data_IF_263756460969
#
_entry.id   IF_263756460969
#
_cell.length_a   1.000
_cell.length_b   1.000
_cell.length_c   1.000
_cell.angle_alpha   90.00
_cell.angle_beta   90.00
_cell.angle_gamma   90.00
#
_symmetry.space_group_name_H-M   'P 1'
#
loop_
_entity.id
_entity.type
_entity.pdbx_description
1 polymer ?
#
# COMPACT_ATOMS: atom_id res chain seq x y z
N UNK A 1 -9.69 5.40 -25.00
CA UNK A 1 -8.53 4.88 -24.57
C UNK A 1 -9.26 4.80 -23.12
N UNK A 2 -8.77 2.98 -22.19
CA UNK A 2 -9.42 3.04 -21.21
C UNK A 2 -7.85 3.60 -20.19
N UNK A 3 -8.95 4.29 -19.12
CA UNK A 3 -8.54 4.91 -18.31
C UNK A 3 -7.57 4.47 -17.33
N UNK A 4 -7.12 2.89 -17.16
CA UNK A 4 -6.07 2.23 -16.73
C UNK A 4 -5.85 1.36 -17.61
N UNK A 5 -4.39 1.09 -17.68
CA UNK A 5 -3.61 0.23 -18.56
C UNK A 5 -2.24 -0.24 -18.07
N UNK A 6 -1.77 -1.60 -18.54
CA UNK A 6 -0.53 -1.86 -18.36
C UNK A 6 0.04 -1.94 -19.31
N UNK A 7 1.65 -1.98 -19.50
CA UNK A 7 2.57 -1.76 -20.78
C UNK A 7 3.55 -2.78 -20.18
N UNK A 8 4.47 -3.42 -20.11
CA UNK A 8 5.50 -4.06 -19.99
C UNK A 8 6.52 -3.78 -21.54
N UNK A 9 7.37 -3.16 -20.66
CA UNK A 9 8.83 -2.59 -21.98
C UNK A 9 9.80 -3.96 -21.59
N UNK A 10 10.21 -4.40 -20.70
CA UNK A 10 11.30 -5.08 -20.65
C UNK A 10 11.17 -6.55 -19.73
N UNK A 11 11.70 -7.35 -19.73
CA UNK A 11 11.53 -8.60 -18.77
C UNK A 11 12.41 -9.55 -18.59
N UNK A 12 12.82 -9.94 -17.23
CA UNK A 12 13.84 -10.58 -17.05
C UNK A 12 13.44 -12.30 -16.26
N UNK A 13 13.07 -12.79 -16.66
CA UNK A 13 12.26 -14.08 -16.57
C UNK A 13 10.83 -13.68 -15.63
N UNK A 14 10.60 -13.35 -14.50
CA UNK A 14 9.35 -12.88 -14.11
C UNK A 14 9.57 -11.74 -13.87
N UNK A 15 10.66 -10.68 -13.65
CA UNK A 15 10.63 -9.31 -13.19
C UNK A 15 10.32 -8.72 -14.30
N UNK A 16 9.50 -7.67 -14.30
CA UNK A 16 9.34 -6.69 -15.79
C UNK A 16 9.74 -5.17 -14.94
N UNK A 17 9.83 -4.79 -16.49
CA UNK A 17 10.15 -3.06 -16.23
C UNK A 17 8.31 -2.70 -16.95
N UNK A 18 7.40 -1.83 -16.36
CA UNK A 18 5.83 -1.53 -17.13
C UNK A 18 5.70 0.20 -16.77
N UNK A 19 4.83 0.26 -17.50
CA UNK A 19 4.09 1.70 -17.23
C UNK A 19 2.45 1.08 -16.45
N UNK A 20 1.91 1.34 -15.31
CA UNK A 20 0.63 1.53 -15.18
C UNK A 20 0.35 2.73 -15.31
N UNK A 21 -0.69 3.13 -16.16
CA UNK A 21 -1.59 4.02 -16.79
C UNK A 21 -2.54 4.32 -15.46
N UNK A 22 -2.87 5.49 -15.16
CA UNK A 22 -4.37 5.88 -14.00
C UNK A 22 -4.99 7.12 -14.89
N UNK A 23 -6.06 7.48 -14.21
CA UNK A 23 -6.30 8.84 -14.70
C UNK A 23 -5.86 10.26 -13.75
N UNK A 24 -4.68 10.04 -12.97
CA UNK A 24 -3.81 10.70 -12.69
C UNK A 24 -2.33 10.56 -12.69
N UNK A 25 -2.26 9.96 -14.22
CA UNK A 25 -1.10 9.54 -14.42
C UNK A 25 -0.46 8.28 -14.52
N UNK A 26 0.81 8.20 -15.20
CA UNK A 26 1.18 7.25 -15.11
C UNK A 26 2.33 6.40 -14.16
N UNK A 27 2.35 5.20 -13.54
CA UNK A 27 3.50 4.78 -12.57
C UNK A 27 4.44 3.58 -13.44
N UNK A 28 5.62 4.09 -13.12
CA UNK A 28 6.44 3.33 -13.75
C UNK A 28 6.88 2.09 -13.06
N UNK A 29 6.75 0.47 -12.92
CA UNK A 29 6.99 -0.22 -12.22
C UNK A 29 8.44 -0.94 -12.51
N UNK A 30 8.75 -1.60 -11.53
CA UNK A 30 8.38 -2.07 -10.27
C UNK A 30 8.49 -0.38 -9.49
N UNK A 31 7.27 -0.43 -8.66
CA UNK A 31 7.03 1.07 -7.93
C UNK A 31 6.66 0.63 -6.31
N UNK A 32 7.19 1.23 -5.40
CA UNK A 32 6.85 1.24 -4.24
C UNK A 32 6.19 3.05 -3.71
N UNK A 33 4.64 2.48 -2.84
CA UNK A 33 3.60 3.12 -2.50
C UNK A 33 3.89 3.79 -1.13
N UNK A 34 4.30 5.07 -0.59
CA UNK A 34 4.59 5.62 0.76
C UNK A 34 2.83 5.33 1.22
N UNK A 35 2.89 4.95 2.68
CA UNK A 35 1.44 4.64 3.27
C UNK A 35 0.89 5.76 3.66
N UNK A 36 0.15 6.69 3.98
CA UNK A 36 -0.38 7.52 4.35
C UNK A 36 -1.97 7.39 5.17
N UNK A 37 -1.79 6.46 6.08
CA UNK A 37 -3.06 5.86 6.98
C UNK A 37 -3.92 6.68 6.87
N UNK A 38 -3.79 8.28 7.40
CA UNK A 38 -4.99 9.39 7.59
C UNK A 38 -4.99 10.03 6.14
N UNK A 39 -4.53 9.76 5.11
CA UNK A 39 -4.27 10.62 3.80
C UNK A 39 -2.82 11.60 4.25
N UNK A 40 -2.25 10.98 5.02
CA UNK A 40 -0.64 11.74 5.11
C UNK A 40 0.29 10.61 5.42
N UNK A 41 1.11 10.77 4.80
CA UNK A 41 2.62 9.94 5.09
C UNK A 41 2.84 10.39 6.30
N UNK A 42 3.06 9.67 7.47
CA UNK A 42 3.45 10.32 8.98
C UNK A 42 4.97 10.98 8.68
N UNK A 43 4.22 12.11 9.00
CA UNK A 43 5.55 12.93 9.32
C UNK A 43 6.37 13.49 7.61
N UNK A 44 5.68 13.46 6.78
CA UNK A 44 5.97 13.91 5.21
C UNK A 44 5.17 14.20 4.71
N UNK A 45 5.37 16.10 4.38
CA UNK A 45 3.88 16.15 3.25
C UNK A 45 4.13 15.82 1.60
N UNK A 46 2.94 16.00 0.97
CA UNK A 46 3.10 15.24 -0.06
C UNK A 46 4.23 15.76 -1.29
N UNK A 47 4.29 16.71 -0.76
CA UNK A 47 5.56 17.56 -2.05
C UNK A 47 7.03 16.62 -1.62
N UNK A 48 7.47 16.44 -0.31
CA UNK A 48 8.57 15.95 -0.07
C UNK A 48 8.37 14.15 -1.01
N UNK A 49 7.27 13.47 -0.36
CA UNK A 49 6.94 12.83 -1.44
C UNK A 49 6.88 12.63 -3.04
N UNK A 50 6.95 13.30 -3.33
CA UNK A 50 6.72 13.92 -4.90
C UNK A 50 8.35 14.26 -5.11
N UNK A 51 8.90 14.80 -4.49
CA UNK A 51 9.91 15.40 -4.88
C UNK A 51 11.16 13.91 -4.36
N UNK A 52 10.93 12.84 -3.93
CA UNK A 52 11.59 11.51 -3.24
C UNK A 52 11.61 10.99 -4.30
N UNK A 53 10.40 11.41 -5.61
CA UNK A 53 10.17 10.29 -6.27
C UNK A 53 8.90 9.93 -6.51
N UNK A 54 8.12 9.50 -5.21
CA UNK A 54 7.12 9.04 -5.12
C UNK A 54 6.26 9.22 -6.13
N UNK A 55 5.28 8.47 -6.86
CA UNK A 55 4.38 8.51 -7.84
C UNK A 55 2.93 7.89 -7.83
N UNK A 56 3.14 7.31 -6.72
CA UNK A 56 1.46 6.70 -6.19
C UNK A 56 2.16 6.43 -4.27
N UNK A 57 0.58 6.56 -4.03
CA UNK A 57 0.44 6.94 -2.51
C UNK A 57 -0.82 5.61 -2.51
N UNK A 58 -0.45 5.22 -0.90
CA UNK A 58 -1.54 4.54 -0.61
C UNK A 58 -2.08 5.27 0.80
N UNK A 59 -3.45 5.05 0.37
CA UNK A 59 -4.30 5.78 2.10
C UNK A 59 -5.25 4.35 2.72
N UNK A 60 -5.76 4.57 3.63
CA UNK A 60 -6.60 3.71 4.26
C UNK A 60 -7.45 4.05 4.61
N UNK A 61 -8.90 3.26 3.99
CA UNK A 61 -10.28 3.67 3.97
C UNK A 61 -11.07 3.17 5.31
N UNK A 62 -10.71 2.71 5.77
CA UNK A 62 -11.01 2.28 7.68
C UNK A 62 -10.40 3.15 8.53
N UNK A 63 -9.75 3.56 8.37
CA UNK A 63 -9.24 4.59 9.17
C UNK A 63 -10.10 6.37 8.56
N UNK A 64 -10.02 6.38 7.36
CA UNK A 64 -10.61 7.80 7.05
C UNK A 64 -12.21 7.47 7.14
N UNK A 65 -12.51 6.15 6.94
CA UNK A 65 -14.35 6.47 7.29
C UNK A 65 -14.56 6.49 8.62
N UNK A 66 -13.50 6.10 9.64
CA UNK A 66 -13.98 6.32 11.48
C UNK A 66 -13.67 7.50 11.44
N UNK A 67 -12.53 8.51 10.91
CA UNK A 67 -12.09 9.35 10.94
C UNK A 67 -11.42 10.06 9.65
N UNK A 68 -11.87 11.18 8.91
CA UNK A 68 -13.06 12.40 9.50
C UNK A 68 -14.42 11.74 8.61
N UNK A 69 -14.52 10.93 8.33
CA UNK A 69 -15.69 10.12 7.87
C UNK A 69 -15.36 10.52 6.32
N UNK A 70 -16.09 9.54 5.25
CA UNK A 70 -15.52 9.45 3.88
C UNK A 70 -16.77 10.27 2.88
N UNK A 71 -17.92 10.72 3.72
CA UNK A 71 -18.91 11.57 3.47
C UNK A 71 -18.31 12.93 2.97
N UNK A 72 -17.96 13.33 4.31
CA UNK A 72 -17.19 14.53 4.47
C UNK A 72 -15.83 14.71 3.31
N UNK A 73 -14.90 14.00 3.33
CA UNK A 73 -14.02 13.85 2.34
C UNK A 73 -14.02 13.66 1.10
N UNK A 74 -15.39 13.18 0.68
CA UNK A 74 -16.35 13.30 -0.59
C UNK A 74 -16.39 15.20 -0.63
N UNK A 75 -17.39 15.34 0.53
CA UNK A 75 -17.72 16.84 -0.02
C UNK A 75 -16.49 17.68 -0.04
N UNK A 76 -15.66 17.46 0.66
CA UNK A 76 -14.22 18.28 -0.22
C UNK A 76 -13.42 17.82 -0.88
N UNK A 77 -13.77 17.29 -1.97
CA UNK A 77 -13.70 16.56 -3.25
C UNK A 77 -12.66 15.59 -3.62
N UNK A 78 -12.58 14.69 -2.15
CA UNK A 78 -12.20 13.69 -2.29
C UNK A 78 -11.03 13.51 -1.79
N UNK A 79 -9.93 12.03 -1.54
CA UNK A 79 -8.72 12.47 -1.28
C UNK A 79 -7.85 13.03 -1.91
N UNK A 80 -7.66 13.31 -3.04
CA UNK A 80 -6.82 14.08 -4.12
C UNK A 80 -7.15 15.93 -3.68
N UNK A 81 -8.01 16.15 -3.95
CA UNK A 81 -8.33 17.57 -3.29
C UNK A 81 -8.21 17.80 -1.82
N UNK A 82 -8.31 16.68 -1.25
CA UNK A 82 -8.34 17.06 0.47
C UNK A 82 -6.78 16.81 1.07
N UNK A 83 -6.16 15.93 0.41
CA UNK A 83 -4.86 15.67 0.64
C UNK A 83 -3.65 16.58 -0.17
N UNK A 84 -4.09 17.20 -1.44
CA UNK A 84 -3.55 17.73 -2.32
C UNK A 84 -2.04 16.84 -3.12
N UNK A 85 -2.57 15.79 -2.91
CA UNK A 85 -1.98 14.80 -4.07
C UNK A 85 -2.56 14.78 -5.39
N UNK A 86 -1.28 15.44 -6.21
CA UNK A 86 -1.69 15.29 -7.82
C UNK A 86 -1.77 13.95 -8.65
N UNK A 87 -0.80 12.67 -8.30
CA UNK A 87 -0.68 12.18 -8.67
C UNK A 87 -1.55 10.55 -8.37
N UNK A 88 -1.53 9.53 -8.80
CA UNK A 88 -2.03 8.55 -8.75
C UNK A 88 -2.46 7.65 -7.30
N UNK A 89 -3.33 7.52 -6.91
CA UNK A 89 -4.02 6.92 -5.34
C UNK A 89 -4.54 5.37 -5.06
N UNK A 90 -4.05 4.78 -4.22
CA UNK A 90 -4.67 3.43 -3.78
C UNK A 90 -5.52 3.65 -2.95
N UNK A 91 -6.59 3.07 -2.52
CA UNK A 91 -6.81 3.26 -0.77
C UNK A 91 -6.95 1.44 -0.48
N UNK A 92 -6.68 0.92 0.13
CA UNK A 92 -6.77 -0.47 0.61
C UNK A 92 -8.50 -0.77 1.36
N UNK A 93 -9.28 -1.75 1.70
CA UNK A 93 -10.09 -1.69 1.86
C UNK A 93 -10.48 -1.65 3.11
N UNK A 94 -9.85 -2.14 3.99
CA UNK A 94 -9.41 -1.68 5.99
C UNK A 94 -9.53 -3.31 6.21
N UNK A 95 -9.48 -4.46 5.56
CA UNK A 95 -9.69 -5.73 6.12
C UNK A 95 -8.58 -5.85 6.73
N UNK A 96 -7.46 -5.90 6.73
CA UNK A 96 -6.44 -5.97 7.86
C UNK A 96 -6.64 -5.01 9.00
N UNK A 97 -6.92 -4.04 8.90
CA UNK A 97 -7.35 -3.17 10.21
C UNK A 97 -8.05 -3.53 10.83
N UNK A 98 -9.31 -3.82 10.53
CA UNK A 98 -10.69 -4.78 11.10
C UNK A 98 -9.87 -5.98 11.40
N UNK A 99 -9.44 -6.56 11.00
CA UNK A 99 -8.24 -8.04 11.64
C UNK A 99 -7.59 -7.64 12.56
N UNK A 100 -6.92 -6.90 12.62
CA UNK A 100 -6.20 -6.59 14.09
C UNK A 100 -6.62 -6.20 15.20
N UNK A 101 -8.57 -5.58 15.14
CA UNK A 101 -8.96 -5.51 16.05
C UNK A 101 -9.76 -6.68 17.20
N UNK A 102 -9.20 -7.75 16.65
CA UNK A 102 -9.38 -9.03 17.17
C UNK A 102 -10.98 -9.15 18.14
N UNK A 103 -10.28 -9.13 19.24
CA UNK A 103 -12.02 -9.03 20.35
C UNK A 103 -12.96 -8.01 19.84
N UNK A 104 -12.78 -7.00 19.21
CA UNK A 104 -13.63 -6.08 19.02
C UNK A 104 -14.28 -6.27 17.34
N UNK A 105 -14.24 -7.15 16.80
CA UNK A 105 -15.00 -7.73 15.55
C UNK A 105 -15.85 -8.96 15.82
N UNK A 106 -16.44 -9.61 14.87
CA UNK A 106 -17.31 -10.40 14.20
C UNK A 106 -17.09 -10.77 12.66
N UNK A 107 -16.53 -11.71 12.37
CA UNK A 107 -16.64 -12.12 10.67
C UNK A 107 -17.92 -13.38 10.64
N UNK A 108 -18.69 -12.75 9.52
CA UNK A 108 -19.79 -13.57 9.45
C UNK A 108 -19.85 -13.45 7.46
N UNK A 109 -20.70 -14.22 6.91
CA UNK A 109 -20.83 -14.45 5.63
C UNK A 109 -21.42 -12.78 4.85
N UNK A 110 -22.07 -12.32 5.59
CA UNK A 110 -22.28 -10.68 5.65
C UNK A 110 -21.35 -9.48 5.57
N UNK A 111 -20.21 -9.84 6.00
CA UNK A 111 -19.57 -8.89 6.51
C UNK A 111 -18.54 -9.09 7.91
N UNK A 112 -18.18 -8.05 7.98
CA UNK A 112 -17.62 -7.64 9.40
C UNK A 112 -18.46 -6.71 10.44
N UNK A 113 -18.41 -6.89 11.31
CA UNK A 113 -19.31 -5.75 12.51
C UNK A 113 -18.02 -6.03 13.46
N UNK A 114 -17.68 -4.56 13.70
CA UNK A 114 -16.59 -4.34 14.39
C UNK A 114 -17.09 -3.23 15.42
N UNK A 115 -16.85 -2.69 16.84
CA UNK A 115 -16.67 -1.68 17.59
C UNK A 115 -15.35 -0.73 17.19
N UNK A 116 -15.64 0.69 16.84
CA UNK A 116 -15.15 1.26 16.81
C UNK A 116 -13.77 2.11 17.85
N UNK A 117 -12.68 1.55 17.30
CA UNK A 117 -11.54 1.79 18.77
C UNK A 117 -11.24 3.16 19.15
N UNK A 118 -12.14 4.42 18.24
CA UNK A 118 -12.28 5.77 18.49
C UNK A 118 -12.92 5.79 19.82
N UNK A 119 -14.47 5.43 19.25
CA UNK A 119 -15.43 6.19 20.58
C UNK A 119 -16.43 4.91 21.25
N UNK A 120 -16.19 3.53 20.53
CA UNK A 120 -17.13 2.37 20.59
C UNK A 120 -18.11 2.17 20.27
N UNK A 121 -18.45 2.98 18.97
CA UNK A 121 -19.59 2.56 18.13
C UNK A 121 -19.65 1.45 17.46
N UNK A 122 -20.84 0.86 16.97
CA UNK A 122 -20.74 -0.47 15.92
C UNK A 122 -21.17 -0.14 14.82
N UNK A 123 -20.43 -1.00 13.97
CA UNK A 123 -19.97 -1.03 12.63
C UNK A 123 -20.59 -1.56 11.80
N UNK A 124 -20.96 -2.09 10.88
CA UNK A 124 -21.28 -3.18 10.13
C UNK A 124 -20.39 -2.46 8.60
N UNK A 125 -19.25 -3.54 8.51
CA UNK A 125 -18.33 -3.16 7.31
C UNK A 125 -18.46 -4.46 6.27
N UNK A 126 -19.71 -4.24 5.50
CA UNK A 126 -20.00 -5.18 4.36
C UNK A 126 -19.02 -4.97 3.14
N UNK A 127 -19.13 -5.92 2.02
CA UNK A 127 -18.47 -5.72 0.55
C UNK A 127 -18.86 -4.43 -0.07
N UNK A 128 -20.54 -4.05 0.31
CA UNK A 128 -21.37 -3.06 -0.45
C UNK A 128 -20.62 -2.00 0.04
N UNK A 129 -20.87 -1.32 1.44
CA UNK A 129 -20.54 -0.65 2.49
C UNK A 129 -19.19 -0.24 2.33
N UNK A 130 -18.13 -1.08 1.66
CA UNK A 130 -16.69 -1.03 1.88
C UNK A 130 -16.78 -0.11 0.27
N UNK A 131 -17.60 -0.50 -0.80
CA UNK A 131 -17.39 0.07 -2.08
C UNK A 131 -18.19 1.32 -2.09
N UNK A 132 -19.47 1.59 -1.59
CA UNK A 132 -19.55 2.93 -0.97
C UNK A 132 -18.66 3.48 -0.03
N UNK A 133 -18.02 3.39 0.95
CA UNK A 133 -16.36 4.33 1.36
C UNK A 133 -15.61 4.72 -0.08
N UNK A 134 -14.91 3.49 -0.51
CA UNK A 134 -13.90 3.82 -1.18
C UNK A 134 -14.54 4.58 -2.30
N UNK A 135 -15.52 4.67 -3.11
CA UNK A 135 -16.12 5.52 -3.72
C UNK A 135 -16.14 6.84 -3.57
N UNK A 136 -16.85 7.35 -2.36
CA UNK A 136 -16.83 8.77 -1.34
C UNK A 136 -15.44 8.82 -1.40
N UNK A 137 -14.09 8.23 -0.89
CA UNK A 137 -12.93 8.43 -0.93
C UNK A 137 -12.44 8.76 -2.20
N UNK A 138 -12.56 8.37 -3.30
CA UNK A 138 -12.20 8.93 -4.76
C UNK A 138 -10.71 8.79 -5.25
N UNK A 139 -10.07 7.51 -4.55
CA UNK A 139 -8.63 7.28 -4.60
C UNK A 139 -8.56 6.36 -6.39
N UNK A 140 -7.90 6.55 -6.98
CA UNK A 140 -7.85 5.92 -8.75
C UNK A 140 -8.14 4.25 -8.65
N UNK A 141 -7.18 3.73 -7.63
CA UNK A 141 -7.30 1.92 -7.53
C UNK A 141 -8.08 1.59 -5.45
N UNK A 142 -9.44 0.97 -5.91
CA UNK A 142 -9.66 0.83 -4.70
C UNK A 142 -9.76 -1.15 -4.47
N UNK A 143 -9.78 -1.34 -3.52
CA UNK A 143 -9.46 -2.85 -3.21
C UNK A 143 -10.86 -3.87 -2.63
N UNK A 144 -10.79 -4.78 -3.08
CA UNK A 144 -12.37 -5.26 -2.43
C UNK A 144 -11.81 -5.83 -0.63
N UNK A 145 -12.91 -5.96 -0.36
CA UNK A 145 -12.52 -6.23 1.09
C UNK A 145 -12.72 -8.16 0.99
N UNK A 146 -11.25 -8.04 2.07
CA UNK A 146 -11.27 -9.79 2.43
C UNK A 146 -10.89 -10.09 3.39
N UNK A 147 -11.16 -11.19 3.26
CA UNK A 147 -10.96 -12.03 4.92
C UNK A 147 -9.18 -12.11 4.65
N UNK A 148 -8.03 -11.51 6.14
CA UNK A 148 -7.28 -11.82 6.46
C UNK A 148 -7.13 -12.39 7.59
N UNK A 149 -6.07 -13.98 7.10
CA UNK A 149 -6.06 -14.33 8.25
C UNK A 149 -4.27 -14.70 9.03
N UNK A 150 -4.28 -15.13 9.72
CA UNK A 150 -2.57 -15.11 10.43
C UNK A 150 -2.27 -16.10 9.48
N UNK A 151 -0.37 -15.45 9.23
CA UNK A 151 0.13 -16.74 8.28
C UNK A 151 0.37 -17.77 8.81
N UNK A 152 0.11 -18.33 9.95
CA UNK A 152 0.42 -19.70 10.22
C UNK A 152 -1.13 -20.21 10.43
N UNK A 153 -2.03 -20.11 10.11
CA UNK A 153 -3.16 -20.53 10.05
C UNK A 153 -3.07 -22.09 9.34
N UNK A 154 -3.91 -22.62 9.70
CA UNK A 154 -4.07 -24.18 9.04
C UNK A 154 -5.22 -23.97 7.78
N UNK A 155 -4.78 -25.30 7.01
CA UNK A 155 -5.50 -24.75 5.58
C UNK A 155 -6.79 -25.10 5.36
N UNK A 156 -7.53 -25.74 6.52
CA UNK A 156 -8.68 -25.42 6.34
C UNK A 156 -9.19 -23.80 6.85
N UNK A 157 -8.67 -22.90 8.06
CA UNK A 157 -9.05 -21.79 8.31
C UNK A 157 -8.45 -21.02 7.13
N UNK A 158 -7.80 -21.18 6.26
CA UNK A 158 -7.07 -20.70 4.96
C UNK A 158 -8.07 -20.79 3.86
N UNK A 159 -8.66 -22.03 3.76
CA UNK A 159 -9.43 -22.56 2.74
C UNK A 159 -10.82 -21.62 2.92
N UNK A 160 -11.55 -21.49 4.10
CA UNK A 160 -12.77 -20.87 4.45
C UNK A 160 -12.76 -19.74 4.30
N UNK A 161 -11.67 -18.48 4.74
CA UNK A 161 -11.15 -17.12 4.60
C UNK A 161 -11.07 -16.97 3.07
N UNK A 162 -10.49 -18.01 2.63
CA UNK A 162 -9.86 -17.63 0.87
C UNK A 162 -11.61 -17.99 0.07
N UNK A 163 -12.28 -18.77 0.68
CA UNK A 163 -13.48 -18.73 -0.27
C UNK A 163 -14.39 -17.80 0.08
N UNK A 164 -14.57 -17.30 1.13
CA UNK A 164 -15.64 -15.98 1.56
C UNK A 164 -14.69 -14.73 1.48
N UNK A 165 -13.26 -14.39 0.84
CA UNK A 165 -12.93 -13.35 -0.04
C UNK A 165 -13.05 -13.55 -1.46
N UNK A 166 -13.34 -14.54 -1.90
CA UNK A 166 -13.85 -14.74 -3.52
C UNK A 166 -15.77 -13.99 -3.31
N UNK A 167 -16.44 -14.71 -2.87
CA UNK A 167 -17.87 -14.22 -2.19
C UNK A 167 -17.89 -13.13 -1.84
N UNK A 168 -16.97 -12.46 -1.67
CA UNK A 168 -17.69 -11.33 -1.10
C UNK A 168 -16.64 -9.79 -2.43
N UNK A 169 -15.68 -10.81 -3.27
CA UNK A 169 -15.03 -10.27 -4.11
C UNK A 169 -16.30 -10.02 -5.52
N UNK A 170 -17.32 -10.94 -5.30
CA UNK A 170 -18.35 -10.74 -6.30
C UNK A 170 -19.54 -9.87 -5.86
N UNK A 171 -19.72 -9.62 -4.38
CA UNK A 171 -20.63 -8.65 -3.75
C UNK A 171 -19.49 -7.07 -4.38
N UNK A 172 -18.59 -7.07 -3.85
CA UNK A 172 -17.49 -5.75 -4.21
C UNK A 172 -18.00 -5.68 -5.53
N UNK A 173 -17.80 -6.54 -6.67
CA UNK A 173 -17.93 -6.40 -8.19
C UNK A 173 -19.29 -5.47 -8.35
N UNK A 174 -20.59 -6.25 -8.23
CA UNK A 174 -21.83 -6.35 -7.99
C UNK A 174 -21.84 -4.72 -7.90
N UNK A 175 -21.90 -4.39 -6.55
CA UNK A 175 -22.20 -2.78 -6.01
C UNK A 175 -21.20 -1.99 -6.86
N UNK A 176 -19.91 -2.37 -6.99
CA UNK A 176 -19.04 -1.12 -7.78
C UNK A 176 -19.84 -0.80 -9.26
N UNK A 177 -20.11 -2.21 -9.99
CA UNK A 177 -20.07 -1.45 -11.21
C UNK A 177 -21.84 -0.82 -10.94
N UNK A 178 -22.62 -1.21 -9.93
CA UNK A 178 -24.05 -0.46 -9.73
C UNK A 178 -23.90 0.66 -9.71
N UNK A 179 -22.90 1.66 -8.15
CA UNK A 179 -22.76 2.39 -8.20
C UNK A 179 -21.69 3.28 -8.87
N UNK A 180 -21.26 2.54 -9.79
CA UNK A 180 -20.12 3.17 -11.33
C UNK A 180 -21.57 3.81 -12.12
N UNK A 181 -22.40 3.24 -12.32
CA UNK A 181 -23.96 3.63 -13.26
C UNK A 181 -24.64 4.81 -12.68
N UNK A 182 -24.99 4.41 -11.79
CA UNK A 182 -26.12 5.26 -11.09
C UNK A 182 -25.25 6.22 -10.23
N UNK A 183 -24.45 6.52 -9.96
CA UNK A 183 -23.89 7.54 -9.96
C UNK A 183 -23.80 7.38 -8.21
N UNK A 184 -23.38 9.08 -7.35
CA UNK A 184 -23.58 8.72 -6.21
C UNK A 184 -24.52 9.13 -5.46
N UNK A 185 -24.57 8.56 -4.41
CA UNK A 185 -25.56 8.51 -3.30
C UNK A 185 -25.47 10.20 -2.30
N UNK A 186 -26.92 10.78 -2.31
CA UNK A 186 -26.81 12.16 -2.09
C UNK A 186 -26.12 12.21 -0.46
N UNK A 187 -25.25 13.18 -0.04
CA UNK A 187 -24.56 12.84 1.45
C UNK A 187 -25.73 13.33 2.60
N UNK A 188 -26.04 12.58 3.21
CA UNK A 188 -27.09 12.52 4.24
C UNK A 188 -27.12 12.96 5.59
N UNK A 189 -25.86 12.94 5.72
CA UNK A 189 -25.15 12.84 7.43
C UNK A 189 -24.34 14.13 7.85
N UNK A 190 -24.07 15.05 6.78
CA UNK A 190 -22.97 16.25 6.88
C UNK A 190 -24.10 17.65 7.80
N UNK A 191 -23.83 17.21 9.45
CA UNK A 191 -24.14 18.31 9.73
C UNK A 191 -23.14 19.50 9.95
N UNK A 192 -23.51 20.69 9.87
CA UNK A 192 -22.34 21.61 9.88
C UNK A 192 -22.24 21.75 11.22
N UNK A 193 -21.27 21.73 12.09
CA UNK A 193 -20.77 22.33 13.55
C UNK A 193 -22.11 23.52 13.45
N UNK A 194 -22.50 23.51 15.00
CA UNK A 194 -23.00 24.53 15.62
C UNK A 194 -22.25 26.08 15.53
N UNK A 195 -22.41 26.80 14.59
CA UNK A 195 -22.18 27.84 14.58
C UNK A 195 -20.65 28.46 13.54
N UNK A 196 -20.65 27.20 12.72
CA UNK A 196 -20.18 27.69 11.53
C UNK A 196 -21.03 28.31 10.27
N UNK A 197 -20.09 29.23 9.93
CA UNK A 197 -21.20 29.79 8.89
C UNK A 197 -21.42 28.39 7.79
N UNK A 198 -23.39 28.53 7.81
CA UNK A 198 -23.77 27.84 7.02
C UNK A 198 -22.79 27.67 5.13
N UNK A 199 -22.11 27.40 5.53
CA UNK A 199 -21.40 26.62 4.10
C UNK A 199 -22.65 25.65 3.50
N UNK A 200 -23.36 25.87 2.61
CA UNK A 200 -24.33 24.76 2.45
C UNK A 200 -23.48 24.48 1.86
N UNK A 201 -23.38 23.21 2.31
CA UNK A 201 -22.22 21.63 1.81
C UNK A 201 -22.85 21.20 0.23
N UNK A 202 -23.12 22.15 -0.42
CA UNK A 202 -23.55 21.27 -1.61
C UNK A 202 -22.42 20.41 -2.32
N UNK A 203 -22.00 19.57 -2.12
CA UNK A 203 -21.48 18.34 -2.46
C UNK A 203 -20.82 19.30 -3.86
N UNK A 204 -19.66 19.59 -3.81
CA UNK A 204 -18.94 20.18 -5.14
C UNK A 204 -18.89 19.04 -6.18
N UNK A 205 -18.87 17.77 -5.99
CA UNK A 205 -19.03 16.62 -6.75
C UNK A 205 -20.70 15.82 -7.11
N UNK A 206 -21.14 16.56 -6.55
CA UNK A 206 -22.91 15.86 -6.89
C UNK A 206 -23.23 15.69 -8.21
N UNK A 207 -22.54 16.46 -8.86
CA UNK A 207 -23.02 16.79 -10.15
C UNK A 207 -22.24 16.66 -11.40
N UNK A 208 -21.12 16.16 -10.60
CA UNK A 208 -19.75 15.82 -11.40
C UNK A 208 -19.95 13.97 -11.60
N UNK A 209 -19.85 13.29 -12.91
CA UNK A 209 -19.63 12.31 -12.98
C UNK A 209 -18.29 11.65 -12.28
N UNK A 210 -17.86 10.46 -11.27
CA UNK A 210 -17.51 10.23 -10.44
C UNK A 210 -16.20 9.68 -11.30
N UNK A 211 -15.14 10.22 -10.86
CA UNK A 211 -14.07 9.87 -11.76
C UNK A 211 -13.95 8.24 -11.80
N UNK A 212 -12.96 7.77 -13.00
CA UNK A 212 -13.04 6.60 -12.99
C UNK A 212 -12.36 5.76 -12.18
N UNK A 213 -12.30 4.52 -11.42
CA UNK A 213 -11.94 4.45 -10.47
C UNK A 213 -11.79 2.68 -10.95
N UNK A 214 -10.38 1.64 -10.17
CA UNK A 214 -10.04 0.60 -10.91
C UNK A 214 -10.38 -0.26 -9.48
N UNK A 215 -11.11 -1.94 -9.28
CA UNK A 215 -11.16 -2.16 -8.26
C UNK A 215 -10.47 -3.37 -8.65
N UNK A 216 -9.43 -3.72 -7.79
CA UNK A 216 -8.45 -4.57 -7.64
C UNK A 216 -9.03 -5.91 -6.68
N UNK A 217 -9.46 -7.08 -7.15
CA UNK A 217 -9.32 -8.50 -6.54
C UNK A 217 -7.85 -8.49 -5.95
N UNK A 218 -7.90 -9.51 -4.35
CA UNK A 218 -7.00 -9.90 -3.91
C UNK A 218 -6.46 -11.48 -3.70
N UNK A 219 -5.96 -11.99 -4.08
CA UNK A 219 -5.60 -13.09 -4.35
C UNK A 219 -5.08 -13.65 -3.00
N UNK A 220 -5.61 -14.47 -2.06
CA UNK A 220 -5.89 -15.10 -0.56
C UNK A 220 -5.44 -16.64 -0.78
N UNK A 221 -5.82 -17.24 0.63
CA UNK A 221 -4.50 -18.54 0.74
C UNK A 221 -3.58 -18.99 1.45
N UNK A 222 -2.98 -18.01 2.43
CA UNK A 222 -2.10 -18.32 3.18
C UNK A 222 -0.96 -18.51 2.29
N UNK A 223 -0.06 -19.29 3.05
CA UNK A 223 1.17 -19.93 2.64
C UNK A 223 0.81 -21.50 1.74
N UNK A 224 -0.46 -21.52 1.26
CA UNK A 224 -0.90 -22.60 0.84
C UNK A 224 -0.93 -23.03 -0.65
N UNK A 225 0.00 -23.58 -1.38
CA UNK A 225 0.08 -23.13 -2.82
C UNK A 225 -1.29 -23.84 -3.46
N UNK A 226 -1.96 -24.94 -3.00
CA UNK A 226 -3.07 -25.52 -3.68
C UNK A 226 -4.07 -23.82 -3.37
N UNK A 227 -4.62 -23.52 -2.50
CA UNK A 227 -5.20 -22.56 -1.82
C UNK A 227 -5.41 -21.20 -2.95
N UNK A 228 -3.85 -20.67 -2.43
CA UNK A 228 -3.66 -19.93 -3.70
C UNK A 228 -3.78 -19.69 -5.58
N UNK A 229 -3.91 -21.01 -5.78
CA UNK A 229 -4.17 -21.37 -7.38
C UNK A 229 -5.23 -21.47 -7.46
N UNK A 230 -6.15 -22.12 -6.58
CA UNK A 230 -7.62 -21.97 -6.62
C UNK A 230 -8.40 -20.32 -6.28
N UNK A 231 -7.58 -19.70 -5.27
CA UNK A 231 -8.13 -18.35 -5.04
C UNK A 231 -7.38 -17.29 -6.72
N UNK A 232 -6.30 -17.77 -7.31
CA UNK A 232 -6.13 -16.91 -8.14
C UNK A 232 -7.22 -17.48 -9.29
N UNK A 233 -7.46 -19.06 -9.94
CA UNK A 233 -8.40 -18.78 -10.77
C UNK A 233 -9.98 -19.02 -10.63
N UNK A 234 -10.44 -18.62 -9.66
CA UNK A 234 -11.50 -18.03 -8.79
C UNK A 234 -11.67 -16.61 -9.40
N UNK A 235 -10.49 -15.78 -8.74
CA UNK A 235 -11.10 -14.34 -9.71
C UNK A 235 -10.56 -14.03 -10.55
N UNK A 236 -9.95 -14.65 -12.15
CA UNK A 236 -9.84 -14.55 -13.56
C UNK A 236 -11.59 -15.72 -13.83
N UNK A 237 -12.11 -16.22 -13.30
CA UNK A 237 -13.74 -16.77 -13.29
C UNK A 237 -14.63 -15.34 -12.89
N UNK A 238 -14.17 -14.84 -12.82
CA UNK A 238 -15.44 -13.77 -11.94
C UNK A 238 -15.40 -12.37 -12.67
N UNK A 239 -14.28 -12.06 -13.66
CA UNK A 239 -14.20 -11.13 -14.81
C UNK A 239 -12.60 -11.25 -15.38
N UNK A 240 -12.49 -10.25 -16.08
CA UNK A 240 -10.92 -9.54 -16.65
C UNK A 240 -11.10 -8.07 -15.51
N UNK A 241 -9.62 -8.54 -15.20
CA UNK A 241 -9.32 -7.60 -13.90
C UNK A 241 -7.89 -6.67 -14.47
N UNK A 242 -7.58 -5.72 -14.44
CA UNK A 242 -6.72 -4.77 -15.25
C UNK A 242 -5.56 -4.60 -14.20
N UNK A 243 -5.86 -5.02 -12.93
CA UNK A 243 -4.89 -5.02 -11.89
C UNK A 243 -5.30 -6.16 -10.47
N UNK A 244 -4.28 -6.82 -10.35
CA UNK A 244 -4.29 -8.08 -9.07
C UNK A 244 -3.22 -7.86 -7.64
N UNK A 245 -4.21 -7.61 -7.05
CA UNK A 245 -2.71 -8.31 -5.73
C UNK A 245 -3.12 -9.59 -4.96
N UNK A 246 -1.88 -9.52 -4.44
CA UNK A 246 -1.84 -10.69 -3.60
C UNK A 246 -1.51 -10.07 -2.35
N UNK A 247 -2.56 -10.77 -1.42
CA UNK A 247 -2.88 -10.46 0.02
C UNK A 247 -1.88 -11.41 1.19
N UNK A 248 -2.43 -11.14 2.22
CA UNK A 248 -2.03 -12.19 3.39
C UNK A 248 -0.69 -13.30 3.37
N UNK A 249 0.71 -11.82 3.17
CA UNK A 249 1.57 -12.62 2.87
C UNK A 249 2.38 -11.62 4.44
N UNK A 250 3.57 -11.48 4.74
CA UNK A 250 4.19 -10.60 5.88
C UNK A 250 3.24 -10.62 6.75
N UNK A 251 2.98 -11.48 7.27
CA UNK A 251 1.55 -11.70 8.43
C UNK A 251 2.31 -13.11 9.61
N UNK A 252 3.47 -13.59 9.41
CA UNK A 252 4.20 -13.78 10.14
C UNK A 252 4.54 -15.35 9.93
N UNK A 253 4.64 -15.44 8.39
CA UNK A 253 4.77 -16.99 7.74
C UNK A 253 6.54 -16.59 7.62
N UNK A 254 7.33 -17.41 7.37
CA UNK A 254 8.75 -17.69 7.34
C UNK A 254 8.92 -17.25 5.79
N UNK A 255 10.10 -16.29 5.76
CA UNK A 255 10.21 -15.70 4.40
C UNK A 255 10.31 -16.98 3.48
N UNK A 256 10.81 -17.68 3.40
CA UNK A 256 10.83 -19.21 2.14
C UNK A 256 9.42 -19.09 1.34
N UNK A 257 8.80 -19.09 2.82
CA UNK A 257 7.12 -19.96 2.82
C UNK A 257 6.49 -18.63 1.49
N UNK A 258 6.70 -17.41 1.62
CA UNK A 258 6.19 -16.05 0.96
C UNK A 258 6.63 -16.23 -0.27
N UNK A 259 8.11 -16.48 -0.26
CA UNK A 259 8.97 -16.41 -1.75
C UNK A 259 8.02 -17.67 -2.51
N UNK A 260 8.01 -18.84 -2.50
CA UNK A 260 7.80 -19.81 -2.95
C UNK A 260 6.11 -19.53 -2.84
N UNK A 261 5.30 -18.78 -2.27
CA UNK A 261 3.41 -18.08 -2.62
C UNK A 261 3.82 -16.96 -3.98
N UNK A 262 4.86 -16.54 -4.11
CA UNK A 262 4.75 -15.09 -5.30
C UNK A 262 5.22 -16.22 -6.30
N UNK A 263 6.24 -17.37 -6.58
CA UNK A 263 6.61 -17.85 -7.67
C UNK A 263 4.83 -18.78 -8.07
N UNK A 264 4.10 -19.06 -7.13
CA UNK A 264 2.60 -19.63 -7.20
C UNK A 264 1.54 -18.69 -7.84
N UNK A 265 2.13 -17.50 -7.71
CA UNK A 265 1.16 -16.17 -8.03
C UNK A 265 1.79 -15.90 -9.01
N UNK A 266 3.27 -16.18 -9.47
CA UNK A 266 3.45 -15.89 -11.36
C UNK A 266 3.20 -16.70 -11.89
N UNK A 267 2.96 -17.89 -12.06
CA UNK A 267 2.42 -19.15 -12.81
C UNK A 267 0.85 -18.77 -12.73
N UNK A 268 0.27 -18.12 -11.99
CA UNK A 268 -1.59 -18.69 -12.29
C UNK A 268 -1.67 -17.44 -12.89
N UNK A 269 -1.15 -16.26 -12.38
CA UNK A 269 -1.98 -14.73 -12.73
C UNK A 269 -0.91 -14.45 -14.21
N UNK A 270 -2.33 -13.78 -15.04
CA UNK A 270 -1.52 -13.07 -16.44
C UNK A 270 -0.41 -12.31 -16.23
N UNK A 271 0.37 -12.26 -17.37
CA UNK A 271 1.69 -11.56 -17.48
C UNK A 271 1.29 -10.25 -18.02
N UNK A 272 0.62 -10.09 -18.54
CA UNK A 272 -0.27 -8.47 -18.66
C UNK A 272 -1.10 -7.63 -18.14
N UNK A 273 -0.83 -7.85 -16.84
CA UNK A 273 -1.81 -7.41 -15.71
C UNK A 273 -0.10 -6.98 -14.53
N UNK A 274 -0.47 -5.87 -14.15
CA UNK A 274 0.27 -5.57 -12.74
C UNK A 274 -0.35 -5.98 -11.66
N UNK A 275 0.81 -6.83 -11.02
CA UNK A 275 0.84 -7.31 -9.51
C UNK A 275 0.62 -6.57 -8.56
N UNK A 276 -0.03 -6.53 -7.45
CA UNK A 276 0.36 -5.88 -6.11
C UNK A 276 0.54 -6.27 -5.05
N UNK A 277 1.55 -6.59 -4.42
CA UNK A 277 2.08 -7.26 -3.28
C UNK A 277 1.71 -6.37 -2.03
N UNK A 278 0.91 -6.89 -0.99
CA UNK A 278 0.30 -5.87 0.06
C UNK A 278 1.45 -5.89 1.17
N UNK A 279 1.59 -4.99 1.95
CA UNK A 279 2.18 -4.91 3.03
C UNK A 279 3.77 -5.16 2.99
N UNK A 280 4.48 -5.29 2.28
CA UNK A 280 5.61 -6.04 1.95
C UNK A 280 6.50 -4.65 1.88
N UNK A 281 7.41 -4.10 2.92
CA UNK A 281 8.32 -2.99 2.82
C UNK A 281 9.68 -3.39 2.78
N UNK A 282 10.19 -4.23 3.27
CA UNK A 282 11.70 -4.61 3.57
C UNK A 282 13.00 -4.42 2.29
N UNK A 283 14.00 -4.20 2.03
CA UNK A 283 14.46 -3.58 0.98
C UNK A 283 14.72 -5.11 0.13
N UNK A 284 15.24 -6.04 0.77
CA UNK A 284 15.16 -7.41 0.43
C UNK A 284 14.13 -8.42 0.07
N UNK A 285 12.71 -8.24 0.47
CA UNK A 285 11.64 -8.44 0.16
C UNK A 285 11.43 -8.05 -1.10
N UNK A 286 11.47 -6.64 -1.06
CA UNK A 286 11.12 -5.99 -2.56
C UNK A 286 12.00 -6.55 -3.84
N UNK A 287 13.44 -6.74 -3.36
CA UNK A 287 14.14 -7.15 -4.72
C UNK A 287 13.89 -8.38 -4.60
N UNK A 288 13.54 -9.32 -4.25
CA UNK A 288 12.99 -11.10 -4.25
C UNK A 288 11.53 -10.77 -4.86
N UNK A 289 10.97 -9.88 -4.30
CA UNK A 289 9.50 -10.04 -4.80
C UNK A 289 9.75 -9.58 -6.23
N UNK A 290 10.12 -8.17 -6.94
CA UNK A 290 10.23 -7.94 -8.09
C UNK A 290 10.80 -9.26 -9.31
N UNK A 291 11.88 -10.12 -8.56
CA UNK A 291 12.43 -11.06 -9.11
C UNK A 291 11.34 -12.25 -9.53
N UNK A 292 10.20 -12.23 -9.09
CA UNK A 292 9.03 -12.88 -9.14
C UNK A 292 7.99 -12.39 -9.45
N UNK A 293 8.25 -10.82 -10.49
CA UNK A 293 7.23 -11.04 -11.33
C UNK A 293 6.00 -10.16 -10.31
N UNK A 294 6.04 -9.30 -8.91
CA UNK A 294 6.04 -8.37 -8.49
C UNK A 294 6.06 -6.92 -9.14
N UNK A 295 4.44 -5.97 -9.31
CA UNK A 295 5.10 -4.56 -10.23
C UNK A 295 5.08 -3.44 -8.88
N UNK A 296 4.20 -3.72 -7.48
CA UNK A 296 3.63 -2.69 -6.83
C UNK A 296 3.69 -2.67 -5.72
N UNK A 297 3.94 -1.94 -4.77
CA UNK A 297 4.25 -2.50 -3.27
C UNK A 297 3.78 -1.62 -2.34
N UNK A 298 3.71 -1.56 -1.15
CA UNK A 298 3.18 -0.79 -0.05
C UNK A 298 3.59 -1.26 1.00
N UNK A 299 4.19 -0.21 2.37
CA UNK A 299 4.26 -0.45 3.81
C UNK A 299 4.39 0.47 4.46
N UNK A 300 4.04 0.14 5.47
CA UNK A 300 4.58 1.46 6.78
C UNK A 300 5.83 1.42 7.58
N UNK A 301 6.28 0.02 7.11
CA UNK A 301 7.75 0.27 7.76
C UNK A 301 8.82 1.21 7.44
N UNK A 302 8.73 1.94 6.18
CA UNK A 302 9.85 3.00 6.09
C UNK A 302 9.37 4.25 7.41
N UNK A 303 8.56 4.65 7.10
CA UNK A 303 8.41 5.51 8.15
C UNK A 303 8.11 4.94 9.63
N UNK A 304 7.54 4.11 10.13
CA UNK A 304 7.73 3.27 10.82
C UNK A 304 8.69 2.81 11.59
N UNK A 305 9.84 2.17 11.09
CA UNK A 305 11.49 2.14 11.35
C UNK A 305 11.89 3.56 11.41
N UNK A 306 12.02 5.03 10.75
CA UNK A 306 12.65 5.87 10.59
C UNK A 306 12.29 6.72 12.04
N UNK A 307 10.77 6.54 12.37
CA UNK A 307 11.10 7.21 13.69
C UNK A 307 10.94 6.53 14.83
N UNK A 308 11.54 5.44 15.03
CA UNK A 308 11.82 4.28 16.01
C UNK A 308 13.50 4.50 15.67
N UNK A 309 14.14 5.03 14.86
CA UNK A 309 15.77 5.59 14.97
C UNK A 309 16.79 4.38 13.60
N UNK A 310 15.66 3.96 13.46
CA UNK A 310 16.24 2.81 11.97
C UNK A 310 16.44 3.33 11.01
N UNK A 311 16.90 3.31 10.21
CA UNK A 311 17.56 3.29 8.61
C UNK A 311 18.06 2.42 7.57
N UNK A 312 17.37 2.43 6.55
CA UNK A 312 17.95 1.87 5.56
C UNK A 312 19.37 2.13 4.65
N UNK A 313 20.13 1.43 4.26
CA UNK A 313 21.06 1.38 3.76
C UNK A 313 21.59 0.15 2.56
N UNK A 314 22.51 0.26 1.62
CA UNK A 314 22.60 -1.19 0.69
C UNK A 314 23.34 -1.94 1.67
N UNK A 315 23.64 -2.11 2.89
CA UNK A 315 24.45 -2.87 3.94
C UNK A 315 23.63 -3.23 4.83
N UNK A 316 23.02 -3.41 4.70
CA UNK A 316 21.40 -3.60 5.38
C UNK A 316 20.65 -2.05 6.36
N UNK A 317 20.40 -2.50 7.55
CA UNK A 317 19.45 -1.55 8.57
C UNK A 317 20.21 -1.31 9.83
N UNK A 318 20.32 -0.05 9.79
CA UNK A 318 21.33 1.00 10.38
C UNK A 318 20.70 1.37 11.83
N UNK A 319 20.52 1.41 13.08
CA UNK A 319 19.86 1.87 14.24
C UNK A 319 21.17 3.06 14.63
N UNK A 320 20.37 4.53 14.47
CA UNK A 320 20.91 5.90 14.73
C UNK A 320 21.45 6.03 16.13
N UNK A 321 20.76 5.34 17.06
CA UNK A 321 20.78 5.80 18.45
C UNK A 321 22.38 4.96 18.55
N UNK A 322 23.08 4.08 17.75
CA UNK A 322 24.18 3.84 18.48
C UNK A 322 25.26 4.69 19.29
N UNK A 323 26.04 4.34 19.50
CA UNK A 323 27.28 5.35 20.31
C UNK A 323 28.05 5.59 19.48
N UNK A 324 28.37 4.68 18.19
CA UNK A 324 29.22 4.99 17.56
C UNK A 324 29.35 6.06 16.67
N UNK A 325 27.60 6.42 16.55
CA UNK A 325 27.35 7.58 15.50
C UNK A 325 27.78 8.94 16.35
N UNK A 326 27.87 8.95 17.56
CA UNK A 326 27.80 9.95 18.75
C UNK A 326 29.22 11.54 17.55
N UNK A 327 29.75 10.86 16.74
CA UNK A 327 30.92 11.40 16.27
C UNK A 327 31.11 11.67 14.98
N UNK A 328 29.95 10.72 14.36
CA UNK A 328 29.95 10.19 12.79
C UNK A 328 29.32 11.34 12.11
N UNK A 329 30.16 12.29 11.47
CA UNK A 329 30.11 13.16 10.36
C UNK A 329 29.75 12.68 9.02
N UNK A 330 29.30 12.04 9.07
CA UNK A 330 29.01 11.21 7.90
C UNK A 330 27.56 11.29 7.43
N UNK A 331 27.14 11.26 6.33
CA UNK A 331 25.60 11.51 6.30
C UNK A 331 25.20 9.58 6.32
N UNK A 332 23.80 9.78 6.14
CA UNK A 332 22.95 8.43 6.79
C UNK A 332 23.61 7.00 5.66
N UNK A 333 23.56 8.14 4.07
CA UNK A 333 24.05 7.31 3.27
C UNK A 333 24.74 7.92 1.98
N UNK A 334 26.12 7.71 1.75
CA UNK A 334 26.99 9.27 0.92
C UNK A 334 26.37 9.75 -0.43
N UNK A 335 25.54 8.19 -1.18
CA UNK A 335 25.24 8.74 -2.21
C UNK A 335 23.82 8.69 -2.57
N UNK A 336 22.80 9.60 -1.04
CA UNK A 336 21.50 9.34 -1.29
C UNK A 336 21.51 10.79 -1.07
N UNK A 337 20.45 10.96 -2.18
CA UNK A 337 20.39 12.43 -2.35
C UNK A 337 19.29 13.28 -1.52
N UNK A 338 18.15 12.40 -0.95
CA UNK A 338 17.66 13.05 -0.14
C UNK A 338 17.70 13.98 1.15
N UNK A 339 17.04 15.21 1.85
CA UNK A 339 17.37 15.80 2.58
C UNK A 339 18.10 16.11 3.92
N UNK A 340 17.53 14.61 4.73
CA UNK A 340 18.34 13.75 5.22
C UNK A 340 20.06 13.28 5.11
N UNK A 341 19.98 13.34 4.43
CA UNK A 341 21.90 13.11 3.56
C UNK A 341 21.96 14.49 3.48
N UNK A 342 21.97 14.94 2.24
CA UNK A 342 22.62 15.96 1.83
C UNK A 342 22.76 17.68 2.67
N UNK A 343 22.29 17.50 4.27
CA UNK A 343 22.51 18.56 4.94
C UNK A 343 22.89 18.22 6.21
N UNK A 344 22.59 16.81 6.48
CA UNK A 344 23.01 16.30 7.99
C UNK A 344 23.76 15.63 8.26
N UNK A 345 24.77 15.12 9.24
CA UNK A 345 25.40 14.08 9.55
C UNK A 345 24.86 12.79 10.68
N UNK A 346 25.12 11.73 10.54
CA UNK A 346 24.85 10.77 11.46
C UNK A 346 24.91 11.70 13.37
N UNK A 347 26.07 12.59 13.59
CA UNK A 347 25.80 12.84 14.78
C UNK A 347 25.03 13.72 15.00
N UNK A 348 24.38 14.72 14.55
CA UNK A 348 23.48 15.55 14.82
C UNK A 348 22.11 15.01 14.40
N UNK A 349 21.73 13.55 13.74
CA UNK A 349 20.31 13.15 13.36
C UNK A 349 20.16 12.43 15.28
N UNK A 350 21.31 11.60 15.52
CA UNK A 350 21.52 11.01 16.92
C UNK A 350 21.36 11.74 18.04
N UNK A 351 21.60 12.54 17.78
CA UNK A 351 21.16 13.85 19.03
C UNK A 351 20.04 14.65 18.55
N UNK A 352 19.39 14.30 17.79
CA UNK A 352 17.54 14.76 17.43
C UNK A 352 16.90 14.02 18.50
N UNK A 353 17.33 12.47 18.04
CA UNK A 353 16.85 11.38 18.40
C UNK A 353 17.01 10.92 19.73
N UNK A 354 18.30 11.55 20.37
CA UNK A 354 18.59 11.20 22.18
C UNK A 354 17.90 12.65 22.78
N UNK A 355 17.40 13.88 22.54
CA UNK A 355 16.78 15.03 22.77
C UNK A 355 15.25 14.92 22.53
N UNK A 356 14.60 14.15 21.72
CA UNK A 356 13.01 13.43 21.71
C UNK A 356 12.93 14.51 20.30
N UNK A 357 13.73 15.13 19.61
CA UNK A 357 12.93 15.94 18.97
C UNK A 357 12.33 15.65 17.34
N UNK A 358 11.25 16.20 17.13
CA UNK A 358 10.34 15.30 16.30
C UNK A 358 10.91 15.72 14.90
N UNK A 359 12.36 16.83 14.48
CA UNK A 359 12.50 16.84 13.27
C UNK A 359 13.60 15.59 12.85
N UNK A 360 14.03 14.83 14.00
CA UNK A 360 15.10 13.65 13.52
C UNK A 360 14.08 12.65 13.43
N UNK A 361 12.76 11.92 13.78
CA UNK A 361 12.44 11.06 13.68
C UNK A 361 11.45 11.50 11.80
N UNK A 362 11.29 12.29 11.96
CA UNK A 362 10.97 12.82 10.32
C UNK A 362 11.77 12.74 9.27
N UNK A 363 13.45 13.05 9.77
CA UNK A 363 14.48 13.33 8.89
C UNK A 363 14.78 11.71 7.97
N UNK A 364 14.75 10.94 9.41
CA UNK A 364 14.90 9.31 8.97
C UNK A 364 13.29 8.63 8.57
N UNK A 365 12.62 9.25 8.59
CA UNK A 365 11.34 8.83 7.48
C UNK A 365 11.25 9.00 6.27
N UNK A 366 11.78 10.33 6.17
CA UNK A 366 12.25 10.94 4.72
C UNK A 366 13.00 9.96 4.38
N UNK A 367 14.13 9.54 4.71
CA UNK A 367 15.26 9.01 4.40
C UNK A 367 14.79 7.55 3.75
N UNK A 368 14.14 7.16 4.66
CA UNK A 368 13.60 5.56 4.32
C UNK A 368 12.66 5.34 3.29
N UNK A 369 12.26 6.25 3.09
CA UNK A 369 11.01 6.57 1.86
C UNK A 369 11.84 6.30 1.00
N UNK A 370 12.80 7.98 0.43
CA UNK A 370 13.27 8.19 -0.36
C UNK A 370 14.19 6.62 -0.67
N UNK A 371 14.49 6.55 0.51
CA UNK A 371 15.39 5.08 -0.55
C UNK A 371 14.70 3.78 -1.43
N UNK A 372 13.33 3.80 -0.23
CA UNK A 372 12.79 2.47 -1.16
C UNK A 372 12.18 2.63 -2.53
N UNK A 373 11.93 4.26 -2.46
CA UNK A 373 11.51 4.94 -4.25
C UNK A 373 12.97 4.65 -5.09
N UNK A 374 13.87 4.80 -4.41
CA UNK A 374 15.27 5.14 -5.08
C UNK A 374 15.99 3.58 -5.77
N UNK A 375 15.45 2.28 -4.42
CA UNK A 375 15.80 1.00 -4.64
C UNK A 375 14.93 0.57 -5.99
N UNK A 376 13.87 1.04 -6.02
CA UNK A 376 12.72 0.61 -7.01
C UNK A 376 13.07 1.47 -8.06
N UNK A 377 13.49 2.61 -8.60
CA UNK A 377 14.08 3.29 -9.78
C UNK A 377 15.50 2.22 -10.11
N UNK A 378 16.86 2.17 -9.10
CA UNK A 378 17.34 1.15 -9.37
C UNK A 378 17.24 -0.20 -9.99
N UNK A 379 16.24 -0.78 -9.24
CA UNK A 379 15.60 -2.28 -9.89
C UNK A 379 15.18 -2.13 -11.98
N UNK A 380 14.17 -0.66 -12.13
CA UNK A 380 13.56 -0.47 -13.13
C UNK A 380 15.13 -0.24 -13.79
N UNK A 381 15.95 0.54 -13.59
CA UNK A 381 17.26 0.73 -14.52
C UNK A 381 17.76 -0.57 -14.98
N UNK A 382 18.15 -1.56 -13.72
CA UNK A 382 18.61 -3.08 -14.23
C UNK A 382 17.59 -3.50 -15.05
N UNK A 383 16.92 -3.51 -14.93
CA UNK A 383 16.05 -4.34 -15.67
C UNK A 383 16.09 -3.47 -17.46
N UNK A 384 15.85 -2.38 -17.79
CA UNK A 384 16.36 -1.62 -18.68
C UNK A 384 17.32 -1.93 -19.67
N UNK A 385 18.46 -2.04 -18.83
CA UNK A 385 19.65 -2.34 -19.37
C UNK A 385 20.21 -4.01 -19.21
N UNK A 386 19.01 -4.75 -19.17
CA UNK A 386 19.28 -6.51 -19.25
C UNK A 386 19.82 -6.91 -18.30
N UNK A 387 20.40 -6.20 -17.01
CA UNK A 387 21.05 -7.04 -15.97
C UNK A 387 20.81 -6.95 -15.14
N UNK A 388 19.17 -6.63 -14.50
CA UNK A 388 18.64 -7.16 -13.48
C UNK A 388 18.82 -8.34 -13.11
N UNK A 389 19.28 -9.86 -13.54
CA UNK A 389 19.60 -11.19 -12.65
C UNK A 389 20.71 -10.91 -12.02
N UNK A 390 22.16 -10.36 -12.47
CA UNK A 390 23.18 -9.84 -11.53
C UNK A 390 23.58 -8.97 -10.46
N UNK A 391 22.09 -7.36 -11.09
CA UNK A 391 22.23 -6.89 -9.95
C UNK A 391 21.56 -7.21 -8.74
N UNK A 392 20.80 -8.21 -8.93
CA UNK A 392 19.77 -8.85 -7.85
C UNK A 392 20.51 -9.47 -6.81
N UNK A 393 21.34 -10.55 -7.40
CA UNK A 393 21.94 -11.26 -6.42
C UNK A 393 23.16 -10.56 -6.03
N UNK A 394 24.01 -9.50 -6.68
CA UNK A 394 24.80 -8.47 -5.88
C UNK A 394 24.35 -7.83 -4.92
N UNK A 395 23.40 -7.27 -5.24
CA UNK A 395 22.54 -6.48 -4.09
C UNK A 395 22.38 -7.28 -2.84
N UNK A 396 21.92 -7.75 -2.97
CA UNK A 396 20.97 -9.40 -2.20
C UNK A 396 21.66 -9.70 -1.69
N UNK A 397 23.31 -10.26 -1.98
CA UNK A 397 24.45 -10.55 -1.22
C UNK A 397 25.23 -9.61 -0.37
N UNK A 398 25.13 -8.46 -0.70
CA UNK A 398 25.73 -7.46 -0.16
C UNK A 398 24.42 -7.16 0.88
N UNK A 399 23.39 -6.53 0.57
CA UNK A 399 22.74 -6.18 1.85
C UNK A 399 22.66 -7.54 3.04
N UNK A 400 22.75 -9.03 2.78
CA UNK A 400 22.63 -9.52 3.47
C UNK A 400 23.72 -9.82 4.81
N UNK A 401 25.13 -9.67 4.21
CA UNK A 401 25.95 -9.65 4.81
C UNK A 401 26.49 -9.12 5.95
N UNK A 402 25.66 -8.03 5.80
CA UNK A 402 25.76 -7.08 7.31
C UNK A 402 24.79 -7.32 8.10
N UNK A 403 23.53 -8.41 8.02
CA UNK A 403 22.21 -8.50 9.04
C UNK A 403 22.90 -9.47 9.86
N UNK A 404 24.18 -10.10 9.55
CA UNK A 404 24.49 -11.54 10.60
C UNK A 404 25.16 -10.79 11.53
N UNK A 405 25.74 -9.43 11.99
CA UNK A 405 26.45 -9.05 12.58
C UNK A 405 25.46 -8.04 13.57
#
# INVERSE_FOLDING_TARGET
MTAFAFSTRHAAGAARLGTFTTPHGPVETPAFMPVGTHGTIKGLSVDEVAAAGGRMILSNAFHLYLRPGDEMVRALGGLHAFTRWEGPMLTDSGGFQVFSLAQLRTVTEQGITFRSPLDGSLHDYTPEAVMRIERNLGADCIMQLDELIEGRSDIDASRAAMERSLRWLERCRIEFDRISQEGRAPITHLEAPVGAPSLAMHDPVADLAPPPQLLLPIVQGGVHAELRRASARGILQTGDWEAIAIGGLSVGEPKPAMLATLEVCDAELPRERPRYLMGVGHPDDLVEAVARGVDLFDCVAPTRMGRHGTFFTDDGTVQIKRATHRTDRRPLVEECACPACTRYDRAYLRHLFAAGEMLGLRLLALHNVTYLIQLMAQARTALREDRFPSWSADWLARYRSRTSD
#
